data_IF_056788180632
#
_entry.id   IF_056788180632
#
_cell.length_a   1.000
_cell.length_b   1.000
_cell.length_c   1.000
_cell.angle_alpha   90.00
_cell.angle_beta   90.00
_cell.angle_gamma   90.00
#
_symmetry.space_group_name_H-M   'P 1'
#
loop_
_entity.id
_entity.type
_entity.pdbx_description
1 polymer ?
#
# COMPACT_ATOMS: atom_id res chain seq x y z
N UNK A 1 -18.15 -11.41 8.37
CA UNK A 1 -17.38 -11.33 6.88
C UNK A 1 -16.60 -10.25 7.31
N UNK A 2 -16.91 -9.31 7.90
CA UNK A 2 -15.20 -8.01 7.36
C UNK A 2 -13.93 -8.51 8.07
N UNK A 3 -14.07 -8.68 8.92
CA UNK A 3 -12.57 -8.98 9.91
C UNK A 3 -11.30 -9.45 9.23
N UNK A 4 -11.87 -10.76 8.65
CA UNK A 4 -10.89 -11.31 7.30
C UNK A 4 -10.42 -10.86 6.54
N UNK A 5 -11.31 -10.02 5.83
CA UNK A 5 -10.71 -9.08 4.20
C UNK A 5 -9.90 -7.88 5.11
N UNK A 6 -10.59 -7.13 6.61
CA UNK A 6 -9.75 -5.83 6.86
C UNK A 6 -8.44 -6.68 6.95
N UNK A 7 -8.23 -7.82 7.81
CA UNK A 7 -6.85 -8.24 8.22
C UNK A 7 -6.30 -8.58 6.95
N UNK A 8 -6.69 -8.98 5.88
CA UNK A 8 -5.94 -8.96 4.90
C UNK A 8 -5.39 -8.40 4.12
N UNK A 9 -6.21 -7.22 3.97
CA UNK A 9 -6.15 -5.58 3.20
C UNK A 9 -5.02 -5.42 3.93
N UNK A 10 -4.84 -4.89 5.08
CA UNK A 10 -3.70 -4.68 5.72
C UNK A 10 -2.71 -5.34 5.45
N UNK A 11 -2.84 -6.52 5.83
CA UNK A 11 -1.38 -7.22 5.94
C UNK A 11 -0.64 -6.96 4.09
N UNK A 12 -1.75 -7.21 2.68
CA UNK A 12 -1.12 -7.06 1.93
C UNK A 12 -0.83 -5.27 1.87
N UNK A 13 -0.95 -4.27 2.29
CA UNK A 13 -0.85 -3.11 2.18
C UNK A 13 0.77 -2.74 3.05
N UNK A 14 0.91 -3.61 4.11
CA UNK A 14 2.20 -3.42 5.00
C UNK A 14 2.87 -3.92 4.02
N UNK A 15 2.75 -5.73 3.46
CA UNK A 15 3.36 -6.53 2.64
C UNK A 15 4.01 -5.32 1.32
N UNK A 16 3.43 -4.49 0.84
CA UNK A 16 3.54 -4.01 -0.61
C UNK A 16 4.32 -2.30 -0.08
N UNK A 17 4.02 -1.84 0.96
CA UNK A 17 5.04 -0.93 1.91
C UNK A 17 6.39 -1.19 1.41
N UNK A 18 6.79 -2.58 2.68
CA UNK A 18 8.50 -3.49 2.66
C UNK A 18 8.28 -3.27 1.82
N UNK A 19 7.68 -3.66 0.75
CA UNK A 19 8.64 -4.26 -0.60
C UNK A 19 8.82 -3.40 -1.73
N UNK A 20 8.33 -2.16 -1.04
CA UNK A 20 8.58 -0.36 -1.91
C UNK A 20 9.66 -0.19 -1.66
N UNK A 21 10.01 -0.17 -0.01
CA UNK A 21 10.80 0.15 0.73
C UNK A 21 12.51 -0.51 0.42
N UNK A 22 12.35 -2.16 -0.18
CA UNK A 22 13.15 -3.10 -0.94
C UNK A 22 13.98 -2.71 -1.90
N UNK A 23 12.82 -2.21 -2.97
CA UNK A 23 13.31 -2.15 -4.32
C UNK A 23 13.77 -0.45 -4.22
N UNK A 24 13.40 0.45 -3.23
CA UNK A 24 14.22 1.51 -3.52
C UNK A 24 15.46 1.67 -2.84
N UNK A 25 15.52 0.60 -1.81
CA UNK A 25 16.85 0.00 -1.41
C UNK A 25 17.92 -0.62 -2.47
N UNK A 26 16.75 -1.10 -3.26
CA UNK A 26 18.26 -1.91 -4.00
C UNK A 26 18.20 -0.92 -5.45
N UNK A 27 17.72 0.12 -5.28
CA UNK A 27 17.65 0.74 -6.31
C UNK A 27 16.56 0.65 -8.32
N UNK A 28 16.25 -0.28 -7.65
CA UNK A 28 15.21 -0.86 -8.49
C UNK A 28 13.84 0.24 -8.20
N UNK A 29 14.02 1.42 -9.52
CA UNK A 29 13.00 2.11 -9.65
C UNK A 29 11.85 2.07 -10.13
N UNK A 30 11.68 0.99 -11.65
CA UNK A 30 10.79 -0.13 -11.67
C UNK A 30 9.90 -0.52 -10.98
N UNK A 31 10.25 -1.68 -10.21
CA UNK A 31 9.85 -2.14 -8.81
C UNK A 31 9.10 -1.08 -7.78
N UNK A 32 9.80 -0.37 -7.50
CA UNK A 32 9.53 0.52 -6.72
C UNK A 32 8.29 1.81 -7.23
N UNK A 33 7.43 2.00 -8.11
CA UNK A 33 7.05 2.36 -8.73
C UNK A 33 5.78 1.66 -8.94
N UNK A 34 6.09 0.11 -9.39
CA UNK A 34 4.97 -0.70 -9.26
C UNK A 34 4.51 -1.02 -8.00
N UNK A 35 5.16 -1.08 -6.83
CA UNK A 35 4.69 -1.35 -5.32
C UNK A 35 3.78 0.11 -5.11
N UNK A 36 4.60 1.21 -5.59
CA UNK A 36 4.08 2.24 -5.24
C UNK A 36 2.09 2.32 -5.89
N UNK A 37 1.89 2.06 -7.18
CA UNK A 37 0.86 1.73 -7.43
C UNK A 37 0.43 0.92 -6.89
N UNK A 38 0.51 -0.17 -6.60
CA UNK A 38 0.00 -1.01 -5.57
C UNK A 38 -0.45 -1.13 -4.18
N UNK A 39 0.30 -0.09 -3.66
CA UNK A 39 -0.34 0.43 -2.46
C UNK A 39 -1.25 1.73 -2.61
N UNK A 40 -1.39 3.41 -3.62
CA UNK A 40 -2.75 3.43 -4.01
C UNK A 40 -3.78 2.90 -4.42
N UNK A 41 -3.54 1.37 -5.14
CA UNK A 41 -5.08 0.93 -5.25
C UNK A 41 -5.56 0.22 -4.04
N UNK A 42 -4.87 -0.24 -3.10
CA UNK A 42 -4.81 -0.73 -1.53
C UNK A 42 -5.43 0.18 -0.85
N UNK A 43 -5.03 1.11 -0.89
CA UNK A 43 -5.78 2.30 -0.05
C UNK A 43 -7.39 3.07 -0.80
N UNK A 44 -7.15 2.77 -1.99
CA UNK A 44 -8.46 2.97 -2.29
C UNK A 44 -9.76 2.58 -2.07
N UNK A 45 -9.12 0.82 -2.53
CA UNK A 45 -9.87 -0.46 -1.91
C UNK A 45 -10.30 0.31 -0.18
N UNK A 46 -9.69 0.50 0.39
CA UNK A 46 -9.64 0.57 2.15
C UNK A 46 -10.71 1.98 2.48
N UNK A 47 -10.32 2.71 1.92
CA UNK A 47 -11.21 3.84 1.62
C UNK A 47 -12.57 3.93 1.13
N UNK A 48 -12.67 2.51 0.12
CA UNK A 48 -13.64 2.33 -0.56
C UNK A 48 -15.00 1.75 0.84
N UNK A 49 -14.31 0.82 1.37
CA UNK A 49 -14.99 -0.39 2.98
C UNK A 49 -15.05 0.23 3.83
N UNK A 50 -14.47 1.60 4.13
CA UNK A 50 -14.69 2.40 5.16
C UNK A 50 -13.26 1.86 6.00
N UNK A 51 -12.27 1.11 5.85
CA UNK A 51 -11.19 0.52 6.15
C UNK A 51 -9.95 1.51 7.03
N UNK A 52 -10.33 1.60 7.94
CA UNK A 52 -9.57 2.61 8.75
C UNK A 52 -7.84 1.92 8.15
N UNK A 53 -7.07 2.76 7.88
CA UNK A 53 -5.51 2.09 7.70
C UNK A 53 -4.47 3.40 7.75
N UNK A 54 -3.52 3.73 8.36
CA UNK A 54 -2.72 4.49 8.41
C UNK A 54 -1.85 4.74 7.01
N UNK A 55 -2.05 6.43 6.48
CA UNK A 55 -1.14 6.93 5.55
C UNK A 55 0.13 7.10 5.78
N UNK A 56 1.03 6.69 5.15
CA UNK A 56 2.67 6.76 5.53
C UNK A 56 2.52 8.49 4.37
N UNK A 57 3.44 9.45 4.99
CA UNK A 57 4.01 10.86 4.37
C UNK A 57 4.25 10.40 2.37
N UNK A 58 5.06 9.56 2.27
CA UNK A 58 5.42 9.16 1.15
C UNK A 58 4.11 8.56 0.62
N UNK A 59 3.00 8.64 0.69
CA UNK A 59 1.43 8.03 -0.41
C UNK A 59 0.96 9.45 -0.69
N UNK A 60 1.19 11.00 0.01
CA UNK A 60 0.76 11.60 -0.50
C UNK A 60 0.53 12.36 -1.82
N UNK A 61 2.24 11.93 -2.44
CA UNK A 61 2.28 12.79 -3.91
C UNK A 61 1.19 12.08 -4.67
N UNK A 62 -0.12 12.29 -5.16
CA UNK A 62 -0.29 12.71 -6.20
C UNK A 62 -2.21 13.37 -5.79
N UNK A 63 -1.65 14.87 -6.37
CA UNK A 63 -2.66 15.83 -6.95
C UNK A 63 -2.43 16.34 -8.62
#
# INVERSE_FOLDING_TARGET
MSDVFDDELRGQLAEARRQRGLARAARDVDGAQAYAGRITQLLRIAARYGIAVAHCADEEEED
#
